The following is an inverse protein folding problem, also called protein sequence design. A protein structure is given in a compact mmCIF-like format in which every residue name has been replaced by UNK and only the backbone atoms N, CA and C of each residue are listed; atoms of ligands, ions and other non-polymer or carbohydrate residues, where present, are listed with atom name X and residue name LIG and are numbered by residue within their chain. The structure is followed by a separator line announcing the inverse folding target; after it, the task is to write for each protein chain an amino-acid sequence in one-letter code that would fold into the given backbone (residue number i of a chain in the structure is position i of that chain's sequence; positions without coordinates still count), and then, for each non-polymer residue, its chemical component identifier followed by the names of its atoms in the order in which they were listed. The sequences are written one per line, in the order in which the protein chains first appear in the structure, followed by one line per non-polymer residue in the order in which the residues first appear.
data_IF_610229466733
#
_entry.id   IF_610229466733
#
_cell.length_a   1.000
_cell.length_b   1.000
_cell.length_c   1.000
_cell.angle_alpha   90.00
_cell.angle_beta   90.00
_cell.angle_gamma   90.00
#
_symmetry.space_group_name_H-M   'P 1'
#
loop_
_entity.id
_entity.type
_entity.pdbx_description
1 polymer ?
#
# COMPACT_ATOMS: atom_id res chain seq x y z
N UNK A 1 -13.09 -7.32 -9.10
CA UNK A 1 -13.59 -7.35 -10.21
C UNK A 1 -11.66 -6.49 -11.71
N UNK A 2 -11.08 -7.89 -11.39
CA UNK A 2 -9.77 -7.63 -11.88
C UNK A 2 -9.59 -7.54 -13.52
N UNK A 3 -10.91 -7.76 -14.19
CA UNK A 3 -10.66 -7.91 -15.61
C UNK A 3 -10.67 -5.92 -16.17
N UNK A 4 -10.82 -5.34 -15.60
CA UNK A 4 -10.80 -4.00 -15.59
C UNK A 4 -9.28 -2.64 -15.38
N UNK A 5 -8.84 -3.74 -14.46
CA UNK A 5 -7.51 -3.14 -14.43
C UNK A 5 -6.20 -2.76 -15.81
N UNK A 6 -6.36 -1.75 -16.10
CA UNK A 6 -5.37 -1.59 -17.09
C UNK A 6 -3.84 -1.96 -16.93
N UNK A 7 -3.32 -1.77 -16.13
CA UNK A 7 -1.68 -2.11 -15.39
C UNK A 7 -1.79 -2.38 -14.66
N UNK A 8 -1.08 -3.64 -13.60
CA UNK A 8 -0.90 -4.24 -12.81
C UNK A 8 0.15 -4.77 -12.26
N UNK A 9 0.58 -4.30 -10.75
CA UNK A 9 1.99 -5.14 -10.43
C UNK A 9 1.47 -6.08 -9.31
N UNK A 10 2.01 -7.17 -9.90
CA UNK A 10 2.12 -8.35 -8.65
C UNK A 10 3.44 -8.61 -8.09
N UNK A 11 3.58 -8.34 -6.69
CA UNK A 11 4.78 -8.65 -6.24
C UNK A 11 4.73 -10.27 -5.21
N UNK A 12 5.21 -11.08 -4.63
CA UNK A 12 5.02 -12.45 -4.01
C UNK A 12 3.80 -11.83 -3.40
N UNK A 13 3.11 -13.25 -3.65
CA UNK A 13 1.71 -13.58 -3.00
C UNK A 13 1.30 -14.83 -2.81
N UNK A 14 0.55 -15.38 -1.66
CA UNK A 14 0.11 -16.12 -1.37
C UNK A 14 -0.55 -17.13 -2.22
N UNK A 15 -0.69 -18.91 -1.89
CA UNK A 15 -1.20 -19.66 -3.48
C UNK A 15 -2.70 -19.50 -3.80
N UNK A 16 -3.39 -18.85 -2.53
CA UNK A 16 -4.77 -18.56 -2.64
C UNK A 16 -5.21 -17.58 -3.52
N UNK A 17 -4.42 -16.19 -3.76
CA UNK A 17 -4.56 -15.07 -4.38
C UNK A 17 -3.46 -15.66 -5.84
N UNK A 18 -2.48 -16.39 -5.95
CA UNK A 18 -2.14 -16.57 -6.88
C UNK A 18 -3.08 -17.06 -7.75
N UNK A 19 -3.86 -18.15 -7.57
CA UNK A 19 -4.95 -18.78 -8.26
C UNK A 19 -5.68 -17.82 -9.12
N UNK A 20 -6.21 -16.51 -8.68
CA UNK A 20 -6.97 -15.58 -9.20
C UNK A 20 -6.59 -14.22 -9.88
N UNK A 21 -4.93 -14.32 -9.48
CA UNK A 21 -4.13 -13.70 -10.32
C UNK A 21 -3.51 -13.78 -11.56
N UNK A 22 -2.77 -15.22 -11.49
CA UNK A 22 -2.36 -16.25 -12.63
C UNK A 22 -3.05 -15.71 -13.90
N UNK A 23 -4.66 -15.61 -13.86
CA UNK A 23 -5.34 -15.12 -15.23
C UNK A 23 -4.55 -14.07 -15.69
N UNK A 24 -4.02 -13.23 -15.26
CA UNK A 24 -3.47 -11.64 -15.93
C UNK A 24 -2.27 -11.81 -16.71
N UNK A 25 -1.26 -12.87 -15.93
CA UNK A 25 0.11 -13.10 -16.07
C UNK A 25 0.88 -14.13 -16.83
N UNK A 26 -0.31 -15.21 -17.29
CA UNK A 26 -0.51 -16.36 -18.67
C UNK A 26 -0.29 -15.44 -19.94
N UNK A 27 0.41 -16.18 -20.80
CA UNK A 27 1.24 -17.36 -20.18
C UNK A 27 2.08 -17.01 -19.81
N UNK A 28 3.03 -16.37 -19.79
CA UNK A 28 4.50 -15.78 -19.55
C UNK A 28 4.68 -16.03 -18.25
N UNK A 29 4.05 -15.87 -16.91
CA UNK A 29 4.21 -16.24 -15.91
C UNK A 29 2.97 -17.54 -15.23
N UNK A 30 2.87 -18.69 -14.32
CA UNK A 30 2.36 -19.39 -13.84
C UNK A 30 2.26 -18.94 -12.22
N UNK A 31 1.00 -19.70 -11.93
CA UNK A 31 0.94 -19.50 -10.27
C UNK A 31 2.29 -20.09 -9.37
N UNK A 32 3.03 -20.62 -9.55
CA UNK A 32 4.35 -20.88 -8.95
C UNK A 32 5.06 -20.09 -8.69
N UNK A 33 5.64 -18.95 -10.33
CA UNK A 33 6.07 -17.78 -10.35
C UNK A 33 5.97 -16.65 -9.44
N UNK A 34 4.59 -16.38 -9.18
CA UNK A 34 3.53 -15.72 -8.17
C UNK A 34 3.92 -15.70 -6.73
N UNK A 35 4.36 -17.14 -6.20
CA UNK A 35 3.98 -17.49 -5.32
C UNK A 35 5.59 -17.39 -4.70
N UNK A 36 6.56 -18.09 -5.79
CA UNK A 36 7.69 -18.17 -5.47
C UNK A 36 8.65 -16.88 -5.98
N UNK A 37 8.37 -15.73 -6.24
CA UNK A 37 9.32 -14.28 -7.11
C UNK A 37 10.33 -13.80 -5.85
N UNK A 38 10.90 -13.39 -5.92
CA UNK A 38 12.18 -13.06 -5.08
C UNK A 38 11.85 -11.77 -4.39
N UNK A 39 12.46 -11.64 -3.03
CA UNK A 39 11.93 -10.35 -2.29
C UNK A 39 12.64 -9.13 -3.51
N UNK A 40 11.86 -8.03 -3.12
CA UNK A 40 11.69 -6.52 -4.46
C UNK A 40 11.88 -6.96 -6.08
N UNK A 41 11.31 -8.06 -6.30
CA UNK A 41 11.00 -8.71 -7.50
C UNK A 41 9.51 -8.20 -7.58
N UNK A 42 8.68 -7.92 -8.83
CA UNK A 42 7.29 -7.86 -9.58
C UNK A 42 7.08 -7.95 -10.51
N UNK A 43 5.75 -9.16 -11.25
CA UNK A 43 5.44 -8.72 -12.52
C UNK A 43 4.58 -8.07 -12.51
N UNK A 44 4.79 -7.10 -13.82
CA UNK A 44 4.40 -6.59 -13.94
C UNK A 44 3.52 -6.81 -15.40
N UNK A 45 2.47 -6.00 -15.77
CA UNK A 45 1.03 -6.06 -16.65
C UNK A 45 0.70 -4.68 -17.42
N UNK A 46 1.47 -3.86 -17.92
CA UNK A 46 0.89 -2.25 -18.54
C UNK A 46 0.09 -2.63 -19.70
N UNK A 47 -0.78 -1.42 -19.01
CA UNK A 47 -1.65 -0.92 -20.25
C UNK A 47 -0.46 0.32 -20.95
N UNK A 48 -0.29 0.47 -22.19
CA UNK A 48 0.78 1.54 -22.90
C UNK A 48 -0.02 1.76 -24.12
N UNK A 49 -0.21 3.31 -24.38
CA UNK A 49 -1.18 3.76 -25.51
C UNK A 49 -2.13 2.80 -25.92
N UNK A 50 -2.83 2.15 -24.63
CA UNK A 50 -4.59 1.78 -25.04
C UNK A 50 -4.00 0.37 -25.73
N UNK A 51 -2.93 -0.38 -25.69
CA UNK A 51 -2.81 -2.09 -25.85
C UNK A 51 -2.10 -2.35 -24.46
N UNK A 52 -2.36 -3.80 -24.12
CA UNK A 52 -1.65 -4.31 -22.65
C UNK A 52 -0.35 -5.00 -23.44
N UNK A 53 0.78 -4.66 -22.25
CA UNK A 53 1.79 -5.49 -22.25
C UNK A 53 2.19 -6.86 -22.43
N UNK A 54 2.66 -7.59 -22.89
CA UNK A 54 3.10 -8.87 -22.21
C UNK A 54 4.03 -8.52 -20.98
N UNK A 55 3.26 -9.34 -20.31
CA UNK A 55 3.76 -9.49 -18.59
C UNK A 55 5.67 -9.51 -18.48
N UNK A 56 5.83 -8.69 -17.67
CA UNK A 56 7.21 -8.78 -17.19
C UNK A 56 7.56 -8.99 -16.27
N UNK A 57 8.86 -8.88 -15.32
CA UNK A 57 9.83 -8.91 -14.33
C UNK A 57 10.48 -7.96 -14.42
N UNK A 58 10.18 -7.07 -12.76
CA UNK A 58 10.76 -5.58 -12.45
C UNK A 58 11.57 -5.80 -11.30
N UNK A 59 12.74 -5.25 -11.00
CA UNK A 59 13.21 -5.57 -9.95
C UNK A 59 13.29 -4.10 -9.64
N UNK A 60 12.74 -3.94 -8.07
CA UNK A 60 12.76 -2.31 -7.02
C UNK A 60 14.05 -2.42 -5.90
N UNK A 61 14.31 -0.95 -5.53
CA UNK A 61 15.29 -1.01 -4.90
C UNK A 61 14.64 -1.37 -3.53
N UNK A 62 15.63 -1.43 -2.39
CA UNK A 62 15.11 -2.15 -1.39
C UNK A 62 15.25 -0.23 -0.66
N UNK A 63 14.48 -0.43 0.18
CA UNK A 63 14.28 1.17 1.20
C UNK A 63 15.75 1.47 1.50
N UNK A 64 16.36 3.01 1.41
CA UNK A 64 17.21 3.18 1.97
C UNK A 64 16.89 3.03 3.30
N UNK A 65 18.53 3.10 3.77
CA UNK A 65 18.24 2.81 5.46
C UNK A 65 18.28 4.91 6.15
N UNK A 66 17.26 4.84 6.62
CA UNK A 66 16.85 6.01 7.61
C UNK A 66 18.14 6.22 8.30
N UNK A 67 17.92 7.96 8.41
CA UNK A 67 18.83 8.48 9.27
C UNK A 67 17.88 8.46 10.94
N UNK A 68 18.14 7.67 12.10
CA UNK A 68 17.31 7.83 12.92
C UNK A 68 17.44 8.83 13.68
N UNK A 69 18.49 9.78 13.77
CA UNK A 69 18.90 11.03 14.89
C UNK A 69 18.04 11.83 14.16
N UNK A 70 17.97 11.98 12.66
CA UNK A 70 17.12 12.95 11.80
C UNK A 70 15.73 12.71 12.15
N UNK A 71 15.04 11.51 12.34
CA UNK A 71 13.92 10.86 12.17
C UNK A 71 13.25 11.28 14.04
N UNK A 72 14.05 11.35 14.77
CA UNK A 72 14.07 11.86 16.33
C UNK A 72 13.74 13.17 16.19
N UNK A 73 14.49 14.25 15.69
CA UNK A 73 14.37 15.68 15.03
C UNK A 73 13.34 15.75 14.86
N UNK A 74 13.21 15.60 13.62
CA UNK A 74 11.91 15.95 12.53
C UNK A 74 10.33 15.32 13.38
N UNK A 75 10.96 14.36 14.33
CA UNK A 75 9.89 14.04 15.16
C UNK A 75 9.30 15.14 16.09
N UNK A 76 10.22 15.56 16.86
CA UNK A 76 10.58 16.76 18.20
C UNK A 76 9.84 18.10 17.39
N UNK A 77 10.55 18.78 16.36
CA UNK A 77 10.22 19.47 15.35
C UNK A 77 8.28 19.49 15.51
N UNK A 78 8.19 18.80 14.66
CA UNK A 78 6.80 18.06 14.39
C UNK A 78 6.14 18.12 15.55
N UNK A 79 6.71 18.14 16.67
CA UNK A 79 5.55 18.05 17.64
C UNK A 79 5.75 19.26 18.28
N UNK A 80 6.24 20.34 18.20
CA UNK A 80 6.94 21.48 18.57
C UNK A 80 5.76 22.37 17.71
N UNK A 81 5.76 22.28 16.40
CA UNK A 81 5.28 23.26 15.52
C UNK A 81 3.72 23.02 15.60
N UNK A 82 3.49 21.47 15.83
CA UNK A 82 1.76 21.03 15.46
C UNK A 82 1.32 19.95 16.22
N UNK A 83 2.10 19.97 17.66
CA UNK A 83 1.63 19.04 18.54
C UNK A 83 0.41 20.18 19.66
N UNK A 84 -0.45 19.47 19.85
CA UNK A 84 -1.02 19.87 21.46
C UNK A 84 -1.17 19.64 22.71
N UNK A 85 -1.31 20.18 23.04
CA UNK A 85 -1.32 19.38 24.58
C UNK A 85 -2.47 17.97 25.03
N UNK A 86 -1.87 17.29 25.24
CA UNK A 86 -2.84 16.10 25.28
C UNK A 86 -4.03 16.19 26.13
N UNK A 87 -4.13 16.79 27.02
CA UNK A 87 -5.17 16.72 27.86
C UNK A 87 -6.63 17.61 27.33
N UNK A 88 -5.75 19.07 26.90
CA UNK A 88 -7.13 19.77 25.40
C UNK A 88 -7.53 19.09 24.63
N UNK A 89 -6.60 17.48 23.84
CA UNK A 89 -7.29 17.55 22.99
C UNK A 89 -8.27 16.09 23.20
N UNK A 90 -8.08 15.50 24.85
CA UNK A 90 -8.83 14.43 25.13
C UNK A 90 -9.87 15.17 25.45
N UNK A 91 -10.01 16.42 26.01
CA UNK A 91 -11.45 16.81 26.58
C UNK A 91 -12.15 17.07 25.42
N UNK A 92 -11.44 17.93 24.05
CA UNK A 92 -12.36 18.39 22.73
C UNK A 92 -12.64 17.42 22.27
N UNK A 93 -11.82 15.41 22.47
CA UNK A 93 -12.69 14.77 21.76
C UNK A 93 -13.97 14.14 22.62
N UNK A 94 -13.78 14.05 23.98
CA UNK A 94 -14.85 13.67 24.63
C UNK A 94 -16.45 14.91 24.46
N UNK A 95 -16.02 15.85 24.32
CA UNK A 95 -16.73 17.13 24.23
C UNK A 95 -17.48 16.58 22.64
N UNK A 96 -16.88 16.84 21.84
CA UNK A 96 -17.22 15.87 20.38
C UNK A 96 -18.24 14.82 19.93
N UNK A 97 -17.33 13.95 21.14
CA UNK A 97 -18.21 12.89 21.33
C UNK A 97 -19.61 12.64 22.36
N UNK A 98 -19.59 13.34 22.83
CA UNK A 98 -21.08 13.59 23.16
C UNK A 98 -22.22 13.96 22.43
N UNK A 99 -21.68 14.82 21.59
CA UNK A 99 -22.80 15.54 20.24
C UNK A 99 -23.58 14.35 19.38
N UNK A 100 -23.01 13.09 19.01
CA UNK A 100 -23.11 11.51 18.85
C UNK A 100 -24.17 10.90 19.45
N UNK A 101 -25.51 11.95 19.92
CA UNK A 101 -26.71 11.50 20.36
C UNK A 101 -27.71 11.26 19.50
N UNK A 102 -28.43 9.99 19.29
CA UNK A 102 -29.23 10.70 17.91
C UNK A 102 -30.55 11.32 18.51
N UNK A 103 -31.27 12.36 17.65
CA UNK A 103 -32.26 12.95 17.20
C UNK A 103 -33.19 12.27 17.20
N UNK A 104 -33.83 11.48 18.56
CA UNK A 104 -35.11 11.12 18.59
C UNK A 104 -36.01 11.80 18.82
N UNK A 105 -36.44 12.49 17.58
CA UNK A 105 -37.83 12.87 17.18
C UNK A 105 -38.74 12.74 16.07
#
# INVERSE_FOLDING_TARGET
VFGNIGSMIAMRVGAEDAEFLVKQFEPVFDKNDLINIDNFNGYVKLLINGATSLPFNVKFYPPTKGDLELAKSLKQLSRLKYGREKNSVEAEILERGKIATPISG
#
